data_IF_445428642514
#
_entry.id   IF_445428642514
#
_cell.length_a   1.000
_cell.length_b   1.000
_cell.length_c   1.000
_cell.angle_alpha   90.00
_cell.angle_beta   90.00
_cell.angle_gamma   90.00
#
_symmetry.space_group_name_H-M   'P 1'
#
loop_
_entity.id
_entity.type
_entity.pdbx_description
1 polymer ?
#
# COMPACT_ATOMS: atom_id res chain seq x y z
N UNK A 1 -20.03 51.82 -37.98
CA UNK A 1 -19.73 50.83 -38.88
C UNK A 1 -18.85 49.66 -37.98
N UNK A 2 -18.54 50.02 -36.75
CA UNK A 2 -18.09 48.98 -35.56
C UNK A 2 -19.20 48.04 -35.41
N UNK A 3 -20.52 48.86 -34.50
CA UNK A 3 -21.18 48.12 -33.98
C UNK A 3 -22.30 47.37 -34.43
N UNK A 4 -22.68 47.17 -35.92
CA UNK A 4 -23.32 46.44 -37.35
C UNK A 4 -22.48 45.16 -37.27
N UNK A 5 -21.32 45.06 -37.42
CA UNK A 5 -20.83 43.88 -37.62
C UNK A 5 -20.05 43.40 -36.01
N UNK A 6 -20.67 44.18 -34.97
CA UNK A 6 -20.76 42.98 -33.58
C UNK A 6 -21.84 42.77 -33.56
N UNK A 7 -22.71 42.97 -34.20
CA UNK A 7 -24.27 42.71 -33.81
C UNK A 7 -24.59 41.67 -34.85
N UNK A 8 -23.71 41.58 -36.13
CA UNK A 8 -24.15 40.10 -37.30
C UNK A 8 -23.48 39.24 -36.87
N UNK A 9 -22.59 39.22 -36.00
CA UNK A 9 -21.14 38.60 -35.59
C UNK A 9 -22.18 37.58 -34.27
N UNK A 10 -22.39 38.67 -33.43
CA UNK A 10 -23.60 37.70 -32.34
C UNK A 10 -24.85 37.03 -32.68
N UNK A 11 -25.15 37.69 -33.67
CA UNK A 11 -26.64 37.11 -34.14
C UNK A 11 -26.41 35.35 -34.72
N UNK A 12 -25.92 35.45 -35.79
CA UNK A 12 -24.71 34.62 -36.13
C UNK A 12 -24.24 33.27 -35.38
N UNK A 13 -23.59 33.67 -34.26
CA UNK A 13 -23.81 33.00 -33.05
C UNK A 13 -24.64 32.49 -32.34
N UNK A 14 -25.58 32.76 -32.28
CA UNK A 14 -27.10 32.28 -31.20
C UNK A 14 -27.26 31.85 -32.29
N UNK A 15 -27.39 32.23 -33.57
CA UNK A 15 -28.22 30.86 -34.28
C UNK A 15 -27.80 29.83 -34.00
N UNK A 16 -26.19 29.79 -34.42
CA UNK A 16 -25.40 28.53 -34.51
C UNK A 16 -25.67 27.73 -33.06
N UNK A 17 -25.82 28.24 -32.16
CA UNK A 17 -25.34 27.85 -30.69
C UNK A 17 -26.87 27.13 -30.43
N UNK A 18 -28.00 28.13 -31.02
CA UNK A 18 -29.43 27.36 -30.71
C UNK A 18 -29.48 26.10 -31.91
N UNK A 19 -28.98 25.87 -33.09
CA UNK A 19 -28.71 25.14 -33.72
C UNK A 19 -28.33 23.68 -33.04
N UNK A 20 -27.04 23.90 -32.81
CA UNK A 20 -26.23 23.04 -31.88
C UNK A 20 -27.02 22.57 -30.74
N UNK A 21 -27.94 23.43 -29.76
CA UNK A 21 -28.37 23.01 -28.68
C UNK A 21 -29.36 22.13 -29.19
N UNK A 22 -30.13 22.07 -30.01
CA UNK A 22 -31.08 21.20 -30.80
C UNK A 22 -30.58 19.99 -31.13
N UNK A 23 -29.56 20.02 -32.19
CA UNK A 23 -28.65 18.69 -32.41
C UNK A 23 -28.51 18.15 -31.07
N UNK A 24 -27.88 18.40 -30.16
CA UNK A 24 -27.29 17.79 -28.69
C UNK A 24 -28.59 17.14 -28.05
N UNK A 25 -30.02 17.85 -27.95
CA UNK A 25 -30.97 16.87 -27.48
C UNK A 25 -31.58 16.10 -28.03
N UNK A 26 -31.78 16.43 -29.28
CA UNK A 26 -32.53 15.52 -30.20
C UNK A 26 -31.45 14.19 -30.41
N UNK A 27 -30.42 14.38 -30.35
CA UNK A 27 -29.53 13.24 -30.19
C UNK A 27 -29.33 12.30 -29.41
N UNK A 28 -29.61 13.04 -28.18
CA UNK A 28 -28.98 12.77 -26.42
C UNK A 28 -27.84 12.58 -26.76
N UNK A 29 -27.24 13.43 -26.69
CA UNK A 29 -25.38 13.20 -26.60
C UNK A 29 -25.19 13.72 -25.72
N UNK A 30 -25.85 14.20 -24.72
CA UNK A 30 -25.49 14.21 -22.63
C UNK A 30 -25.54 13.07 -22.39
N UNK A 31 -26.74 12.28 -22.60
CA UNK A 31 -26.86 11.03 -21.91
C UNK A 31 -25.72 9.97 -22.42
N UNK A 32 -25.18 10.12 -23.55
CA UNK A 32 -24.24 8.57 -23.89
C UNK A 32 -22.97 9.78 -23.63
N UNK A 33 -22.39 11.00 -23.60
CA UNK A 33 -21.17 10.87 -23.03
C UNK A 33 -21.35 10.74 -21.61
N UNK A 34 -22.24 10.72 -20.70
CA UNK A 34 -22.52 10.12 -19.15
C UNK A 34 -21.96 8.94 -19.42
N UNK A 35 -22.96 8.29 -20.27
CA UNK A 35 -22.73 6.31 -20.05
C UNK A 35 -21.89 5.70 -20.72
N UNK A 36 -21.66 6.26 -21.89
CA UNK A 36 -20.46 5.38 -22.85
C UNK A 36 -19.84 6.64 -23.24
N UNK A 37 -18.69 7.76 -22.93
CA UNK A 37 -18.29 8.63 -23.20
C UNK A 37 -17.12 8.54 -24.80
N UNK A 38 -16.57 7.51 -24.51
CA UNK A 38 -15.84 7.51 -26.02
C UNK A 38 -17.40 7.34 -27.50
N UNK A 39 -17.94 6.45 -26.94
CA UNK A 39 -19.25 6.58 -28.12
C UNK A 39 -20.47 7.98 -27.79
N UNK A 40 -20.51 8.66 -26.94
CA UNK A 40 -20.84 10.33 -26.87
C UNK A 40 -20.13 11.33 -27.31
N UNK A 41 -18.81 10.68 -27.24
CA UNK A 41 -17.60 11.92 -28.16
C UNK A 41 -17.82 11.50 -29.27
N UNK A 42 -17.76 10.20 -30.46
CA UNK A 42 -17.95 9.79 -31.54
C UNK A 42 -19.56 10.42 -31.88
N UNK A 43 -20.47 10.30 -31.47
CA UNK A 43 -21.96 11.08 -31.86
C UNK A 43 -21.94 12.34 -31.68
N UNK A 44 -21.02 13.27 -30.78
CA UNK A 44 -20.94 14.89 -30.96
C UNK A 44 -19.93 15.07 -31.89
N UNK A 45 -19.14 14.39 -32.13
CA UNK A 45 -18.14 14.31 -33.55
C UNK A 45 -18.66 14.39 -34.75
N UNK A 46 -19.62 13.39 -35.44
CA UNK A 46 -20.51 12.66 -36.26
C UNK A 46 -21.41 13.57 -36.60
N UNK A 47 -21.95 14.43 -35.29
CA UNK A 47 -23.21 15.34 -35.63
C UNK A 47 -23.37 16.96 -35.98
N UNK A 48 -21.71 17.00 -35.77
CA UNK A 48 -21.44 19.28 -35.11
C UNK A 48 -22.09 18.96 -34.49
N UNK A 49 -21.99 18.62 -33.03
CA UNK A 49 -23.10 19.46 -31.52
C UNK A 49 -21.85 20.16 -31.12
N UNK A 50 -20.96 20.04 -31.28
CA UNK A 50 -20.19 21.14 -30.29
C UNK A 50 -18.95 21.54 -31.41
N UNK A 51 -17.98 22.44 -31.58
CA UNK A 51 -17.11 22.97 -31.88
C UNK A 51 -15.57 22.07 -31.56
N UNK A 52 -14.95 21.86 -33.13
CA UNK A 52 -13.79 21.54 -33.49
C UNK A 52 -13.01 21.23 -31.62
N UNK A 53 -12.78 22.25 -31.32
CA UNK A 53 -12.00 22.85 -29.96
C UNK A 53 -12.62 22.53 -28.80
N UNK A 54 -13.67 22.38 -28.67
CA UNK A 54 -14.21 22.07 -27.61
C UNK A 54 -14.54 20.46 -27.18
N UNK A 55 -14.40 19.81 -29.01
CA UNK A 55 -14.24 18.53 -28.80
C UNK A 55 -13.09 17.60 -28.48
N UNK A 56 -11.54 18.24 -28.82
CA UNK A 56 -10.94 17.92 -28.37
C UNK A 56 -10.40 18.31 -26.97
N UNK A 57 -10.56 19.76 -26.63
CA UNK A 57 -11.00 19.68 -24.80
C UNK A 57 -11.23 18.72 -24.32
N UNK A 58 -12.43 18.21 -24.59
CA UNK A 58 -13.32 17.13 -23.83
C UNK A 58 -12.93 15.67 -24.15
N UNK A 59 -12.05 15.12 -24.90
CA UNK A 59 -11.09 13.99 -25.25
C UNK A 59 -10.13 14.15 -24.47
N UNK A 60 -9.62 15.28 -24.04
CA UNK A 60 -7.98 15.42 -23.07
C UNK A 60 -8.48 15.15 -21.98
N UNK A 61 -9.93 15.98 -21.55
CA UNK A 61 -10.12 15.86 -20.21
C UNK A 61 -10.99 13.89 -19.92
N UNK A 62 -11.66 13.45 -20.73
CA UNK A 62 -11.80 12.23 -21.02
C UNK A 62 -10.69 11.16 -20.40
N UNK A 63 -9.66 11.57 -21.21
CA UNK A 63 -8.40 11.13 -21.39
C UNK A 63 -7.77 10.99 -19.67
N UNK A 64 -7.55 12.09 -19.56
CA UNK A 64 -6.78 12.45 -17.97
C UNK A 64 -7.61 11.69 -17.09
N UNK A 65 -9.40 11.97 -17.01
CA UNK A 65 -10.32 10.78 -16.06
C UNK A 65 -10.15 9.84 -16.05
N UNK A 66 -9.87 9.14 -16.82
CA UNK A 66 -9.26 7.99 -17.39
C UNK A 66 -8.16 7.27 -16.88
N UNK A 67 -7.24 8.02 -17.29
CA UNK A 67 -5.41 7.83 -16.56
C UNK A 67 -5.98 7.89 -15.04
N UNK A 68 -6.37 8.95 -14.30
CA UNK A 68 -6.83 8.93 -13.06
C UNK A 68 -7.17 7.86 -12.11
N UNK A 69 -8.45 7.34 -13.24
CA UNK A 69 -9.74 6.10 -12.08
C UNK A 69 -8.83 4.79 -12.49
N UNK A 70 -7.96 5.09 -13.66
CA UNK A 70 -6.95 3.52 -13.97
C UNK A 70 -6.09 3.55 -12.35
N UNK A 71 -5.27 5.10 -11.92
CA UNK A 71 -4.39 5.47 -11.09
C UNK A 71 -5.03 5.03 -9.58
N UNK A 72 -6.19 5.53 -9.70
CA UNK A 72 -7.06 5.05 -8.20
C UNK A 72 -7.40 3.38 -8.31
N UNK A 73 -7.82 3.22 -8.91
CA UNK A 73 -7.94 1.51 -8.80
C UNK A 73 -6.85 0.82 -8.65
N UNK A 74 -5.76 1.15 -9.64
CA UNK A 74 -4.39 0.55 -9.22
C UNK A 74 -3.80 0.97 -7.98
N UNK A 75 -4.19 2.35 -7.26
CA UNK A 75 -3.19 2.75 -5.99
C UNK A 75 -4.56 3.01 -4.93
N UNK A 76 -5.42 2.62 -4.68
CA UNK A 76 -6.73 3.23 -3.88
C UNK A 76 -5.97 4.15 -2.82
N UNK A 77 -4.77 3.83 -2.12
CA UNK A 77 -4.69 4.68 -1.27
C UNK A 77 -3.65 5.38 -1.28
N UNK A 78 -3.64 5.90 -2.70
CA UNK A 78 -2.29 6.59 -2.76
C UNK A 78 -2.00 8.00 -2.24
N UNK A 79 -2.87 8.67 -1.75
CA UNK A 79 -3.37 10.08 -1.19
C UNK A 79 -2.74 9.74 0.00
N UNK A 80 -3.08 8.92 0.43
CA UNK A 80 -3.10 8.24 1.78
C UNK A 80 -2.12 8.37 2.40
N UNK A 81 -1.50 7.07 1.68
CA UNK A 81 -0.06 6.47 1.55
C UNK A 81 0.86 8.08 1.47
N UNK A 82 0.85 8.87 0.89
CA UNK A 82 1.82 10.12 0.15
C UNK A 82 1.58 10.85 1.76
N UNK A 83 0.80 11.09 2.73
CA UNK A 83 0.57 11.84 3.93
C UNK A 83 1.03 11.18 5.00
N UNK A 84 0.59 9.76 4.98
CA UNK A 84 1.25 8.90 6.02
C UNK A 84 3.46 8.81 5.34
N UNK A 85 3.43 9.08 4.44
CA UNK A 85 4.87 9.14 3.44
C UNK A 85 5.57 10.54 4.89
N UNK A 86 4.41 11.83 4.03
CA UNK A 86 4.89 12.81 4.79
C UNK A 86 5.00 12.92 6.45
N UNK A 87 4.31 12.63 6.84
CA UNK A 87 4.25 12.56 8.62
C UNK A 87 5.08 11.59 8.99
N UNK A 88 5.64 10.55 8.45
CA UNK A 88 6.91 9.38 8.66
C UNK A 88 8.31 10.69 8.31
N UNK A 89 8.37 10.98 7.40
CA UNK A 89 9.57 11.86 7.07
C UNK A 89 10.14 13.07 7.93
N UNK A 90 8.74 13.59 8.22
CA UNK A 90 8.91 14.33 9.48
C UNK A 90 9.67 14.29 10.91
N UNK A 91 9.60 12.80 11.11
CA UNK A 91 10.29 11.98 11.91
C UNK A 91 12.07 11.79 11.56
N UNK A 92 13.20 12.53 12.09
CA UNK A 92 14.31 12.55 11.60
C UNK A 92 14.63 11.37 12.06
N UNK A 93 14.61 10.75 13.32
CA UNK A 93 15.16 9.81 14.02
C UNK A 93 14.96 8.20 13.02
N UNK A 94 14.12 7.91 12.51
CA UNK A 94 14.13 6.72 11.83
C UNK A 94 14.84 6.80 10.41
N UNK A 95 15.76 7.73 9.54
CA UNK A 95 15.95 8.32 8.38
C UNK A 95 15.28 8.34 7.29
N UNK A 96 15.64 7.75 6.01
CA UNK A 96 14.69 8.62 4.98
C UNK A 96 13.65 7.34 4.65
N UNK A 97 12.78 7.54 4.30
CA UNK A 97 11.57 6.79 4.28
C UNK A 97 11.79 6.41 2.60
N UNK A 98 12.19 4.99 2.79
CA UNK A 98 12.25 4.09 1.22
C UNK A 98 10.52 3.57 0.30
N UNK A 99 10.08 2.85 1.43
CA UNK A 99 9.01 1.96 1.35
C UNK A 99 7.87 2.22 2.68
N UNK A 100 6.89 2.78 2.24
CA UNK A 100 5.33 2.55 3.21
C UNK A 100 4.43 1.21 2.68
N UNK A 101 4.31 0.72 3.63
CA UNK A 101 3.21 0.09 3.34
C UNK A 101 2.13 -0.62 4.48
N UNK A 102 0.69 -0.30 4.11
CA UNK A 102 -0.06 -0.42 4.83
C UNK A 102 -0.01 -2.24 5.02
N UNK A 103 0.16 -2.99 6.57
CA UNK A 103 0.04 -4.00 7.13
C UNK A 103 -1.07 -4.31 7.96
N UNK A 104 -2.56 -3.63 7.99
CA UNK A 104 -3.41 -3.37 8.76
C UNK A 104 -3.83 -2.65 9.82
N UNK A 105 -5.08 -2.82 10.65
CA UNK A 105 -5.62 -1.55 11.56
C UNK A 105 -5.90 -2.35 13.09
N UNK A 106 -4.89 -1.73 13.73
CA UNK A 106 -4.69 -2.09 15.59
C UNK A 106 -6.02 -1.70 16.22
N UNK A 107 -6.85 -2.47 16.61
CA UNK A 107 -8.11 -2.06 17.72
C UNK A 107 -9.25 -1.47 17.05
N UNK A 108 -9.41 -1.30 15.95
CA UNK A 108 -9.98 -0.64 14.93
C UNK A 108 -9.59 0.93 15.31
N UNK A 109 -8.64 1.48 15.71
CA UNK A 109 -8.43 2.77 16.49
C UNK A 109 -6.85 3.30 15.22
N UNK A 110 -5.67 2.43 15.27
CA UNK A 110 -4.71 3.03 14.48
C UNK A 110 -4.34 2.16 13.52
N UNK A 111 -3.71 2.69 12.25
CA UNK A 111 -3.20 2.01 11.23
C UNK A 111 -1.60 1.52 11.32
N UNK A 112 -1.27 0.31 10.97
CA UNK A 112 -0.29 -0.13 11.02
C UNK A 112 0.03 0.12 9.80
N UNK A 113 1.37 0.41 9.37
CA UNK A 113 2.13 0.57 8.89
C UNK A 113 3.60 0.32 8.25
N UNK A 114 4.34 -0.74 7.95
CA UNK A 114 5.40 -1.17 7.60
C UNK A 114 5.98 0.00 7.08
N UNK A 115 7.08 0.13 7.26
CA UNK A 115 7.93 1.53 6.93
C UNK A 115 9.48 0.87 6.77
N UNK A 116 9.73 0.87 5.52
CA UNK A 116 11.44 0.63 5.47
C UNK A 116 11.93 2.02 5.25
N UNK A 117 13.43 2.65 5.88
CA UNK A 117 13.95 3.66 6.00
C UNK A 117 15.85 3.04 5.47
N UNK A 118 16.80 4.15 5.39
CA UNK A 118 17.80 3.91 5.37
C UNK A 118 18.56 3.50 6.87
N UNK A 119 17.80 3.20 7.90
CA UNK A 119 17.92 2.94 9.11
C UNK A 119 17.57 1.50 9.49
N UNK A 120 16.37 0.98 8.98
CA UNK A 120 15.92 -0.03 9.62
C UNK A 120 14.46 -0.65 9.17
N UNK A 121 13.35 -1.53 9.26
CA UNK A 121 12.55 -1.29 9.18
C UNK A 121 11.80 -1.44 10.65
N UNK A 122 10.13 -0.57 10.62
CA UNK A 122 9.55 -0.24 11.60
C UNK A 122 8.00 0.12 11.36
N UNK A 123 7.09 -0.80 12.25
CA UNK A 123 5.98 -0.44 12.53
C UNK A 123 5.69 0.80 12.79
N UNK A 124 4.74 1.65 11.84
CA UNK A 124 4.60 2.96 12.44
C UNK A 124 2.83 3.07 12.58
N UNK A 125 2.58 3.27 13.94
CA UNK A 125 1.11 3.60 14.24
C UNK A 125 0.33 4.90 13.86
N UNK A 126 -0.45 4.72 13.11
CA UNK A 126 -1.17 5.93 12.71
C UNK A 126 -2.87 6.50 13.33
N UNK A 127 -2.92 7.09 14.24
CA UNK A 127 -4.41 7.44 14.10
C UNK A 127 -4.99 8.82 13.20
N UNK A 128 -6.05 8.55 12.78
CA UNK A 128 -6.60 9.46 11.89
C UNK A 128 -7.76 10.22 12.89
N UNK A 129 -7.61 11.69 13.24
CA UNK A 129 -7.63 12.97 14.50
C UNK A 129 -8.08 13.83 13.17
N UNK A 130 -9.64 14.31 12.95
CA UNK A 130 -10.34 15.45 12.31
C UNK A 130 -8.98 15.69 11.19
N UNK A 131 -8.99 14.50 10.22
CA UNK A 131 -8.41 14.68 8.41
C UNK A 131 -6.85 14.91 8.90
N UNK A 132 -6.26 14.88 10.03
CA UNK A 132 -4.94 14.63 10.75
C UNK A 132 -4.49 13.61 10.64
N UNK A 133 -3.42 12.55 10.32
CA UNK A 133 -2.56 12.30 10.30
C UNK A 133 -1.36 11.98 11.51
N UNK A 134 -1.64 11.45 12.73
CA UNK A 134 -1.02 11.67 13.98
C UNK A 134 -0.12 10.25 14.20
N UNK A 135 0.88 10.55 14.07
CA UNK A 135 2.15 9.15 14.44
C UNK A 135 1.88 9.34 16.57
N UNK A 136 1.33 7.73 16.44
CA UNK A 136 1.14 7.25 18.14
C UNK A 136 1.74 6.57 18.41
N UNK A 137 2.59 5.88 17.73
CA UNK A 137 3.77 4.93 17.87
C UNK A 137 4.47 5.02 16.61
N UNK A 138 6.42 4.10 17.08
CA UNK A 138 6.86 3.82 15.83
C UNK A 138 7.84 2.74 16.56
N UNK A 139 7.66 1.28 16.01
CA UNK A 139 8.24 0.16 16.62
C UNK A 139 9.43 -0.30 15.60
N UNK A 140 10.55 -0.22 15.79
CA UNK A 140 11.28 -0.78 15.11
C UNK A 140 11.82 -2.26 14.60
N UNK A 141 11.15 -2.69 13.66
CA UNK A 141 10.74 -4.15 13.63
C UNK A 141 12.19 -4.96 13.12
N UNK A 142 13.52 -3.95 12.52
CA UNK A 142 14.42 -4.43 12.19
C UNK A 142 15.49 -3.11 12.66
N UNK A 143 17.19 -2.94 13.03
CA UNK A 143 17.44 -4.78 13.48
C UNK A 143 17.08 -5.03 15.34
N UNK A 144 16.74 -4.03 15.92
CA UNK A 144 16.30 -3.77 17.49
C UNK A 144 15.28 -4.67 18.02
N UNK A 145 13.91 -5.00 17.16
CA UNK A 145 12.66 -5.08 17.65
C UNK A 145 12.27 -4.22 19.09
N UNK A 146 12.38 -3.01 18.89
CA UNK A 146 12.20 -1.70 19.93
C UNK A 146 11.57 -0.83 19.79
N UNK A 147 10.17 -0.31 20.57
CA UNK A 147 9.69 0.56 20.39
C UNK A 147 10.39 2.19 20.27
N UNK A 148 10.64 2.74 19.55
CA UNK A 148 11.41 4.14 19.91
C UNK A 148 10.56 5.30 19.95
N UNK A 149 9.21 5.10 19.67
CA UNK A 149 8.65 6.62 20.00
C UNK A 149 6.95 6.29 20.39
N UNK A 150 6.36 6.56 21.43
CA UNK A 150 5.06 6.91 21.47
C UNK A 150 4.16 7.69 22.30
N UNK A 151 3.18 8.17 21.99
CA UNK A 151 2.25 8.97 21.92
C UNK A 151 0.85 7.79 21.84
N UNK A 152 0.08 8.05 22.62
CA UNK A 152 -1.06 7.60 22.85
C UNK A 152 -1.34 6.01 22.61
N UNK A 153 -0.27 5.61 21.66
CA UNK A 153 -0.57 3.77 21.89
C UNK A 153 -0.60 3.48 23.46
N UNK A 154 -1.71 2.19 23.95
CA UNK A 154 -1.62 1.63 25.12
C UNK A 154 0.23 1.02 25.45
N UNK A 155 0.46 1.09 27.11
CA UNK A 155 1.11 0.47 27.60
C UNK A 155 2.10 -0.63 27.74
N UNK A 156 1.07 -1.12 27.52
CA UNK A 156 0.85 -2.87 27.00
C UNK A 156 1.94 -2.91 25.83
N UNK A 157 1.55 -2.79 25.33
CA UNK A 157 2.54 -2.87 23.26
C UNK A 157 3.93 -2.29 23.86
N UNK A 158 4.03 -2.02 24.76
CA UNK A 158 5.94 -1.43 24.70
C UNK A 158 6.69 -2.41 24.95
N UNK A 159 7.19 -2.94 23.71
CA UNK A 159 8.46 -4.27 23.94
C UNK A 159 8.03 -5.78 23.39
N UNK A 160 6.77 -5.78 22.82
CA UNK A 160 6.01 -6.46 21.90
C UNK A 160 6.28 -6.28 20.62
N UNK A 161 6.84 -7.46 20.20
CA UNK A 161 7.23 -7.66 18.56
C UNK A 161 6.15 -7.31 18.17
N UNK A 162 6.61 -6.45 16.74
CA UNK A 162 5.47 -5.70 15.97
C UNK A 162 5.12 -7.15 14.87
N UNK A 163 5.31 -7.87 14.54
CA UNK A 163 5.16 -9.39 14.08
C UNK A 163 4.12 -10.08 15.02
N UNK A 164 4.33 -10.16 15.96
CA UNK A 164 2.98 -10.51 17.25
C UNK A 164 1.43 -9.45 17.33
N UNK A 165 1.88 -8.16 17.34
CA UNK A 165 0.99 -7.16 17.39
C UNK A 165 0.51 -7.25 16.27
N UNK A 166 0.89 -7.15 15.01
CA UNK A 166 0.24 -7.39 13.51
C UNK A 166 -0.93 -8.85 13.42
N UNK A 167 0.01 -10.22 13.83
CA UNK A 167 -0.42 -11.00 14.00
C UNK A 167 -2.04 -11.28 14.73
N UNK A 168 -2.25 -11.13 16.10
CA UNK A 168 -3.30 -10.26 17.24
C UNK A 168 -3.55 -9.64 16.05
N UNK A 169 -3.93 -7.95 15.81
CA UNK A 169 -4.68 -7.33 15.02
C UNK A 169 -5.20 -7.64 13.93
N UNK A 170 -4.85 -8.00 13.27
CA UNK A 170 -5.82 -8.59 11.90
C UNK A 170 -7.08 -9.19 11.75
N UNK A 171 -6.68 -10.48 11.99
CA UNK A 171 -7.58 -12.18 12.32
C UNK A 171 -8.09 -12.47 13.53
N UNK A 172 -7.17 -12.34 14.14
CA UNK A 172 -6.82 -13.08 15.57
C UNK A 172 -7.46 -12.52 16.63
N UNK A 173 -7.92 -11.29 16.26
CA UNK A 173 -8.39 -10.55 17.95
C UNK A 173 -9.44 -11.25 18.77
N UNK A 174 -10.30 -11.98 17.96
CA UNK A 174 -11.00 -13.16 18.63
C UNK A 174 -10.78 -14.43 19.53
N UNK A 175 -9.79 -14.48 18.73
CA UNK A 175 -8.88 -15.57 19.55
C UNK A 175 -8.40 -15.32 20.63
N UNK A 176 -7.31 -14.09 20.68
CA UNK A 176 -6.34 -14.10 21.38
C UNK A 176 -6.92 -13.02 22.65
N UNK A 177 -7.80 -11.92 22.25
CA UNK A 177 -8.16 -10.91 22.65
C UNK A 177 -7.02 -9.64 22.81
N UNK A 178 -7.22 -8.83 23.71
CA UNK A 178 -6.16 -7.53 23.94
C UNK A 178 -4.62 -8.25 24.28
N UNK A 179 -3.66 -7.89 23.97
CA UNK A 179 -2.49 -8.01 25.08
C UNK A 179 -2.67 -7.04 26.73
N UNK A 180 -2.15 -8.38 27.74
CA UNK A 180 -1.43 -7.02 28.88
C UNK A 180 -0.74 -6.86 29.13
N UNK A 181 0.13 -7.96 29.22
CA UNK A 181 1.61 -7.76 29.30
C UNK A 181 2.45 -8.81 28.94
N UNK A 182 3.91 -8.79 28.76
CA UNK A 182 4.87 -9.56 28.30
C UNK A 182 5.70 -10.42 29.53
N UNK A 183 5.53 -11.85 29.33
CA UNK A 183 5.78 -12.67 30.75
C UNK A 183 7.53 -12.62 30.57
N UNK A 184 7.82 -12.79 29.44
CA UNK A 184 9.28 -13.68 29.25
C UNK A 184 9.55 -13.25 27.49
N UNK A 185 10.70 -12.74 27.01
CA UNK A 185 11.14 -12.21 25.70
C UNK A 185 12.30 -13.14 25.20
N UNK A 186 12.51 -14.03 24.43
CA UNK A 186 13.43 -14.81 24.08
C UNK A 186 13.67 -14.79 22.55
N UNK A 187 14.87 -15.32 21.82
CA UNK A 187 15.70 -14.35 20.81
C UNK A 187 14.61 -14.04 19.24
N UNK A 188 13.70 -15.87 19.30
CA UNK A 188 12.67 -15.51 18.11
C UNK A 188 11.37 -16.05 18.89
N UNK A 189 11.02 -14.88 19.38
CA UNK A 189 9.81 -14.68 20.22
C UNK A 189 9.49 -14.64 21.79
N UNK A 190 8.32 -14.53 21.84
CA UNK A 190 8.08 -14.14 23.53
C UNK A 190 6.40 -14.92 23.48
N UNK A 191 6.60 -14.89 25.07
CA UNK A 191 5.12 -15.41 26.33
C UNK A 191 4.71 -13.72 26.38
N UNK A 192 3.16 -14.67 25.95
CA UNK A 192 2.59 -12.96 26.29
C UNK A 192 1.33 -13.28 26.91
N UNK A 193 0.98 -12.47 28.09
CA UNK A 193 -0.60 -12.26 28.68
C UNK A 193 -1.01 -11.48 27.57
N UNK A 194 -2.52 -12.32 27.51
CA UNK A 194 -3.66 -11.64 26.99
C UNK A 194 -4.97 -11.57 27.76
N UNK A 195 -5.65 -11.44 27.01
CA UNK A 195 -7.33 -11.39 28.04
C UNK A 195 -8.01 -12.60 27.51
N UNK A 196 -7.09 -13.79 26.63
CA UNK A 196 -7.80 -14.81 26.67
C UNK A 196 -6.87 -16.11 27.09
N UNK A 197 -5.57 -15.81 27.97
CA UNK A 197 -4.64 -16.47 28.59
C UNK A 197 -3.47 -16.19 28.00
N UNK A 198 -2.54 -17.01 28.80
CA UNK A 198 -1.05 -16.55 28.04
C UNK A 198 -0.87 -18.13 27.09
N UNK A 199 0.16 -17.21 26.15
CA UNK A 199 0.85 -17.87 24.87
C UNK A 199 1.79 -17.41 24.50
N UNK A 200 2.80 -18.27 23.90
CA UNK A 200 3.83 -18.38 23.62
C UNK A 200 4.11 -18.33 22.04
N UNK A 201 4.46 -17.17 21.64
CA UNK A 201 4.70 -16.42 20.32
C UNK A 201 5.69 -16.83 19.69
N UNK A 202 6.20 -17.35 18.64
CA UNK A 202 7.26 -17.73 17.59
C UNK A 202 7.38 -17.25 16.39
N UNK A 203 8.30 -16.71 16.21
CA UNK A 203 8.59 -15.48 15.34
C UNK A 203 9.45 -15.82 14.73
N UNK A 204 9.70 -15.87 13.20
CA UNK A 204 10.76 -15.92 11.98
C UNK A 204 10.50 -15.28 10.66
N UNK A 205 11.36 -14.47 9.81
CA UNK A 205 11.16 -13.82 8.98
C UNK A 205 9.93 -12.54 9.21
N UNK A 206 10.05 -12.16 9.86
CA UNK A 206 8.99 -10.69 10.35
C UNK A 206 7.66 -11.17 10.46
N UNK A 207 6.79 -12.56 10.31
CA UNK A 207 6.13 -13.62 10.95
C UNK A 207 5.69 -14.37 12.51
N UNK A 208 4.90 -14.37 12.32
CA UNK A 208 4.32 -15.61 13.62
C UNK A 208 4.46 -16.77 13.20
N UNK A 209 5.10 -17.74 13.44
CA UNK A 209 5.50 -18.69 12.65
C UNK A 209 4.39 -20.25 13.48
N UNK A 210 4.68 -20.08 15.09
CA UNK A 210 3.83 -21.10 15.75
C UNK A 210 3.47 -20.35 16.81
N UNK A 211 2.18 -20.51 17.42
CA UNK A 211 1.47 -20.02 18.77
C UNK A 211 1.22 -21.39 19.65
N UNK A 212 1.51 -21.56 21.12
CA UNK A 212 1.15 -22.08 21.68
C UNK A 212 0.13 -21.84 23.18
N UNK A 213 -0.88 -22.06 23.55
CA UNK A 213 -1.85 -22.22 24.51
C UNK A 213 -0.74 -22.73 25.74
N UNK A 214 -1.04 -21.70 26.41
CA UNK A 214 -1.25 -22.62 27.95
C UNK A 214 -1.81 -23.35 28.83
N UNK A 215 -1.96 -24.37 28.87
CA UNK A 215 -3.34 -24.80 29.36
C UNK A 215 -3.33 -25.01 30.79
N UNK A 216 -4.44 -25.52 31.63
CA UNK A 216 -4.85 -25.50 33.16
C UNK A 216 -3.37 -26.23 33.60
N UNK A 217 -3.10 -27.32 32.80
CA UNK A 217 -1.40 -28.46 33.73
C UNK A 217 -0.68 -27.39 33.17
N UNK A 218 -0.37 -26.43 33.11
CA UNK A 218 0.70 -26.02 32.86
C UNK A 218 1.72 -26.02 31.30
N UNK A 219 1.09 -26.88 30.54
CA UNK A 219 1.33 -27.40 29.53
C UNK A 219 1.52 -26.56 28.03
N UNK A 220 1.96 -26.34 27.21
CA UNK A 220 1.89 -25.03 26.27
C UNK A 220 1.59 -26.49 24.88
N UNK A 221 0.40 -26.10 24.71
CA UNK A 221 -0.09 -26.83 23.31
C UNK A 221 0.30 -25.62 22.04
N UNK A 222 0.05 -26.57 20.83
CA UNK A 222 0.47 -26.05 20.12
C UNK A 222 -0.71 -25.88 18.82
N UNK A 223 -1.58 -24.05 18.78
CA UNK A 223 -3.02 -23.65 17.87
C UNK A 223 -2.75 -22.97 16.81
N UNK A 224 -1.10 -23.20 16.51
CA UNK A 224 -1.06 -22.61 15.43
C UNK A 224 0.04 -22.57 14.82
N UNK A 225 0.13 -23.20 13.48
CA UNK A 225 1.87 -23.55 12.92
C UNK A 225 1.54 -23.15 11.38
N UNK A 226 2.54 -21.81 10.85
CA UNK A 226 2.36 -21.65 9.39
C UNK A 226 4.44 -22.14 9.21
N UNK A 227 3.95 -22.17 8.18
CA UNK A 227 5.50 -22.60 7.20
C UNK A 227 6.35 -20.99 7.21
N UNK A 228 7.63 -20.95 7.82
CA UNK A 228 8.20 -19.92 7.33
C UNK A 228 8.21 -18.86 6.28
N UNK A 229 7.69 -18.17 6.10
CA UNK A 229 7.39 -17.54 4.49
C UNK A 229 8.59 -16.13 4.93
N UNK A 230 9.18 -15.73 3.86
CA UNK A 230 9.45 -14.03 3.49
C UNK A 230 8.33 -13.25 2.78
N UNK A 231 7.94 -12.32 2.66
CA UNK A 231 6.78 -11.59 2.27
C UNK A 231 7.96 -11.50 0.73
N UNK A 232 7.45 -11.60 -0.24
CA UNK A 232 7.83 -10.59 -1.43
C UNK A 232 6.79 -8.99 -2.07
N UNK A 233 7.67 -8.31 -1.88
CA UNK A 233 6.93 -7.17 -2.20
C UNK A 233 6.65 -7.24 -4.45
N UNK A 234 5.40 -6.46 -4.01
CA UNK A 234 5.19 -6.65 -5.64
C UNK A 234 5.87 -6.14 -7.09
N UNK A 235 6.80 -4.87 -6.58
CA UNK A 235 7.35 -4.45 -8.10
C UNK A 235 8.60 -5.98 -7.94
N UNK A 236 9.15 -6.51 -6.78
CA UNK A 236 10.34 -7.47 -6.92
C UNK A 236 9.37 -8.76 -7.59
N UNK A 237 8.17 -9.44 -7.15
CA UNK A 237 7.51 -10.05 -8.16
C UNK A 237 7.50 -9.92 -9.04
N UNK A 238 7.24 -8.55 -9.95
CA UNK A 238 6.85 -8.15 -11.23
C UNK A 238 8.15 -8.39 -12.11
N UNK A 239 9.61 -8.32 -11.39
CA UNK A 239 10.47 -8.06 -11.63
C UNK A 239 11.26 -9.67 -12.22
N UNK A 240 10.68 -10.55 -11.00
CA UNK A 240 11.02 -12.02 -11.00
C UNK A 240 10.16 -12.44 -12.32
N UNK A 241 8.89 -12.43 -12.73
CA UNK A 241 8.16 -12.62 -13.69
C UNK A 241 8.52 -12.16 -14.83
N UNK A 242 9.24 -11.40 -15.54
CA UNK A 242 9.48 -10.57 -16.47
C UNK A 242 11.18 -11.16 -16.70
N UNK A 243 11.75 -11.45 -15.87
CA UNK A 243 13.02 -11.97 -16.23
C UNK A 243 12.65 -13.39 -15.86
N UNK A 244 11.79 -14.26 -15.76
CA UNK A 244 11.43 -15.95 -15.58
C UNK A 244 12.54 -16.58 -16.84
N UNK A 245 12.31 -16.59 -17.71
CA UNK A 245 13.29 -17.11 -18.96
C UNK A 245 14.37 -17.09 -18.19
N UNK A 246 14.95 -16.30 -17.34
CA UNK A 246 16.83 -16.17 -17.12
C UNK A 246 16.69 -16.95 -16.17
N UNK A 247 16.07 -16.24 -14.90
CA UNK A 247 16.22 -17.41 -13.61
C UNK A 247 14.90 -18.34 -13.30
N UNK A 248 14.23 -18.54 -14.09
CA UNK A 248 13.06 -20.10 -13.54
C UNK A 248 12.12 -19.60 -13.05
N UNK A 249 11.52 -20.52 -12.34
CA UNK A 249 10.06 -20.46 -11.34
C UNK A 249 10.89 -19.94 -9.88
N UNK A 250 10.35 -19.39 -9.28
CA UNK A 250 11.02 -19.15 -7.83
C UNK A 250 10.36 -20.39 -7.33
N UNK A 251 11.35 -21.58 -6.45
CA UNK A 251 10.97 -22.57 -5.45
C UNK A 251 11.00 -21.84 -3.92
N UNK A 252 11.98 -21.08 -3.78
CA UNK A 252 12.20 -20.53 -2.19
C UNK A 252 12.94 -19.42 -2.14
N UNK A 253 12.36 -18.32 -0.95
CA UNK A 253 13.44 -17.50 -0.62
C UNK A 253 14.34 -17.45 0.42
N UNK A 254 15.27 -17.92 0.34
CA UNK A 254 16.26 -17.92 1.15
C UNK A 254 16.47 -17.31 1.92
N UNK A 255 16.55 -15.76 2.04
CA UNK A 255 17.50 -14.86 3.04
C UNK A 255 16.67 -13.40 2.26
N UNK A 256 16.44 -12.48 3.42
CA UNK A 256 16.05 -11.20 2.96
C UNK A 256 16.99 -10.44 3.91
N UNK A 257 17.77 -9.42 3.06
CA UNK A 257 18.89 -8.44 4.12
C UNK A 257 18.66 -6.78 3.69
N UNK A 258 18.39 -6.10 4.65
CA UNK A 258 17.87 -4.81 4.68
C UNK A 258 19.22 -3.86 5.01
N UNK A 259 20.24 -3.10 3.87
CA UNK A 259 21.00 -2.95 4.03
C UNK A 259 20.76 -1.01 4.06
N UNK A 260 21.70 -0.24 4.39
CA UNK A 260 21.54 1.19 4.78
C UNK A 260 21.61 1.50 2.62
N UNK A 261 22.01 0.53 2.03
CA UNK A 261 22.37 0.80 0.61
C UNK A 261 21.32 0.11 -0.71
N UNK A 262 20.94 -0.95 0.53
CA UNK A 262 19.96 -2.05 -0.38
C UNK A 262 18.71 -2.97 0.24
N UNK A 263 17.70 -3.25 -0.46
CA UNK A 263 17.21 -4.52 -0.42
C UNK A 263 17.94 -5.15 -0.80
N UNK A 264 17.86 -6.55 -0.25
CA UNK A 264 18.39 -7.48 -1.20
C UNK A 264 17.79 -8.92 -0.61
N UNK A 265 17.69 -9.48 -1.76
CA UNK A 265 16.58 -11.21 -1.74
C UNK A 265 17.45 -12.39 -2.64
N UNK A 266 17.60 -13.74 -1.52
CA UNK A 266 17.84 -14.46 -1.85
C UNK A 266 17.06 -15.52 -2.55
N UNK A 267 17.42 -16.37 -3.61
CA UNK A 267 15.96 -17.08 -4.49
C UNK A 267 17.11 -18.41 -5.03
N UNK A 268 15.89 -19.59 -4.23
CA UNK A 268 16.16 -20.60 -5.20
C UNK A 268 15.33 -20.86 -6.43
N UNK A 269 16.23 -21.23 -7.60
CA UNK A 269 14.89 -21.46 -8.77
C UNK A 269 14.60 -22.58 -8.22
N UNK A 270 13.70 -23.37 -9.57
CA UNK A 270 13.32 -24.45 -9.94
C UNK A 270 14.74 -25.51 -10.55
N UNK A 271 15.09 -24.45 -11.52
CA UNK A 271 17.12 -24.66 -11.30
C UNK A 271 17.74 -25.10 -10.67
N UNK A 272 17.91 -25.32 -9.39
CA UNK A 272 18.37 -25.20 -8.80
C UNK A 272 19.66 -24.08 -8.93
N UNK A 273 19.77 -22.74 -9.46
CA UNK A 273 20.19 -22.02 -8.95
C UNK A 273 19.87 -21.16 -8.16
N UNK A 274 21.21 -20.03 -7.40
CA UNK A 274 20.41 -19.50 -6.68
C UNK A 274 20.85 -17.82 -7.09
N UNK A 275 19.47 -17.02 -6.85
CA UNK A 275 20.11 -15.61 -7.75
C UNK A 275 19.72 -14.65 -6.55
N UNK A 276 20.40 -13.47 -6.69
CA UNK A 276 20.38 -12.53 -5.36
C UNK A 276 19.41 -11.10 -6.38
N UNK A 277 18.24 -10.69 -6.09
CA UNK A 277 17.96 -9.69 -6.44
C UNK A 277 18.14 -8.37 -5.75
N UNK A 278 18.81 -7.42 -5.97
CA UNK A 278 19.09 -6.06 -5.32
C UNK A 278 18.67 -4.73 -5.55
N UNK A 279 17.67 -4.17 -4.61
CA UNK A 279 16.96 -2.72 -4.93
C UNK A 279 17.98 -1.70 -4.07
N UNK A 280 18.43 -1.37 -4.61
CA UNK A 280 19.27 0.61 -4.83
C UNK A 280 17.98 1.20 -4.57
N UNK A 281 18.69 1.99 -3.54
CA UNK A 281 18.17 3.71 -3.22
C UNK A 281 17.17 4.56 -4.50
N UNK A 282 17.75 3.91 -5.80
CA UNK A 282 17.09 4.50 -7.19
C UNK A 282 15.75 4.10 -7.54
N UNK A 283 15.89 2.78 -7.13
CA UNK A 283 14.62 1.75 -7.15
C UNK A 283 15.40 0.93 -8.20
N UNK A 284 16.59 1.28 -8.75
CA UNK A 284 16.82 0.60 -9.59
C UNK A 284 17.41 -1.03 -9.26
N UNK A 285 16.73 -2.26 -9.93
CA UNK A 285 16.95 -3.73 -9.35
C UNK A 285 17.47 -4.47 -10.29
N UNK A 286 18.39 -4.98 -9.71
CA UNK A 286 19.83 -5.61 -10.12
C UNK A 286 20.20 -7.11 -9.73
N UNK A 287 19.81 -8.42 -10.82
CA UNK A 287 19.86 -9.53 -10.41
C UNK A 287 20.63 -10.37 -10.56
N UNK A 288 21.55 -10.89 -10.37
CA UNK A 288 23.07 -11.57 -9.70
C UNK A 288 22.70 -13.24 -9.95
N UNK A 289 22.78 -14.36 -10.65
CA UNK A 289 23.01 -15.35 -10.47
C UNK A 289 24.20 -15.80 -9.27
N UNK A 290 23.89 -16.36 -8.44
CA UNK A 290 24.87 -16.61 -7.37
C UNK A 290 25.90 -18.24 -7.58
N UNK A 291 26.69 -18.25 -7.49
CA UNK A 291 27.79 -19.27 -7.75
C UNK A 291 27.55 -20.48 -6.43
#
# INVERSE_FOLDING_TARGET
MKESKIKDILEKFLIESSNRHEIRKKNHIWMYLVLLPPYGLYKAYRNKAFSKHTLLFMLIAFIMIFILTLDTIAYPNRVLDSKVTQSINNFKDIGTVRRVNKEGILYKKFFIYNTITTKGEYDVYLSNNNNTLKIDGINQTLPNRKMIYKNGIEDNLNGVFAEIIRHISNDNKNIYGKIKSISKTYKNGQIINTEKGTFNFEVKFDNVINVFKLNKNNIYTKIYSEPPQIKIPNDISKIIKRNRKKIGNIKQVISYNLTPKAEEYIYLSDNGFYYKIVKDLNKEIKIFKQK
#
